data_IF_827493248414
#
_entry.id   IF_827493248414
#
_cell.length_a   1.000
_cell.length_b   1.000
_cell.length_c   1.000
_cell.angle_alpha   90.00
_cell.angle_beta   90.00
_cell.angle_gamma   90.00
#
_symmetry.space_group_name_H-M   'P 1'
#
loop_
_entity.id
_entity.type
_entity.pdbx_description
1 polymer ?
#
# COMPACT_ATOMS: atom_id res chain seq x y z
N UNK A 1 -4.23 -34.53 50.01
CA UNK A 1 -4.46 -33.26 50.38
C UNK A 1 -3.19 -32.19 50.10
N UNK A 2 -2.74 -33.14 48.53
CA UNK A 2 -1.49 -32.13 47.92
C UNK A 2 -1.54 -32.15 46.48
N UNK A 3 -2.94 -31.29 45.95
CA UNK A 3 -2.63 -30.64 44.79
C UNK A 3 -3.32 -29.29 44.95
N UNK A 4 -3.43 -28.79 46.00
CA UNK A 4 -3.74 -27.37 46.22
C UNK A 4 -2.59 -26.06 46.01
N UNK A 5 -0.97 -26.37 46.10
CA UNK A 5 -0.27 -25.53 46.38
C UNK A 5 0.76 -25.43 45.26
N UNK A 6 -0.01 -25.51 44.24
CA UNK A 6 1.14 -25.75 42.72
C UNK A 6 0.33 -24.12 42.16
N UNK A 7 -0.23 -23.66 42.35
CA UNK A 7 -1.40 -22.02 41.49
C UNK A 7 -0.78 -20.87 41.95
N UNK A 8 0.44 -20.81 42.88
CA UNK A 8 0.52 -19.70 43.13
C UNK A 8 2.37 -19.28 42.96
N UNK A 9 2.99 -19.76 41.86
CA UNK A 9 4.02 -19.68 41.32
C UNK A 9 4.07 -19.06 40.24
N UNK A 10 3.40 -18.58 39.49
CA UNK A 10 3.08 -17.81 37.89
C UNK A 10 3.04 -16.30 37.72
N UNK A 11 2.92 -15.15 39.10
CA UNK A 11 2.97 -13.88 39.07
C UNK A 11 4.34 -13.60 39.16
N UNK A 12 4.76 -13.90 38.07
CA UNK A 12 5.95 -13.04 38.03
C UNK A 12 5.50 -11.76 37.72
N UNK A 13 5.95 -10.29 38.61
CA UNK A 13 5.41 -9.00 37.57
C UNK A 13 5.40 -9.05 36.33
N UNK A 14 4.39 -8.28 35.76
CA UNK A 14 4.61 -7.84 35.08
C UNK A 14 5.32 -6.91 34.31
N UNK A 15 6.53 -6.94 33.39
CA UNK A 15 7.21 -5.95 33.38
C UNK A 15 6.46 -4.73 32.56
N UNK A 16 6.61 -3.67 33.23
CA UNK A 16 5.71 -2.54 32.60
C UNK A 16 6.08 -2.30 31.31
N UNK A 17 5.43 -2.92 29.89
CA UNK A 17 5.93 -2.69 28.76
C UNK A 17 5.45 -1.59 28.41
N UNK A 18 6.37 -0.52 28.36
CA UNK A 18 6.86 0.91 27.90
C UNK A 18 5.47 0.83 26.51
N UNK A 19 4.73 2.41 26.31
CA UNK A 19 3.96 2.62 25.05
C UNK A 19 4.36 2.22 23.65
N UNK A 20 5.84 2.02 23.41
CA UNK A 20 6.91 1.45 22.22
C UNK A 20 7.00 0.40 21.75
N UNK A 21 6.20 -1.11 22.97
CA UNK A 21 6.43 -2.34 22.99
C UNK A 21 5.62 -3.11 22.04
N UNK A 22 4.26 -2.45 22.29
CA UNK A 22 3.03 -3.62 21.73
C UNK A 22 2.75 -3.31 20.50
N UNK A 23 2.64 -3.73 19.45
CA UNK A 23 2.64 -3.50 17.71
C UNK A 23 0.93 -2.37 17.90
N UNK A 24 1.04 -1.68 16.87
CA UNK A 24 -0.20 -0.82 16.81
C UNK A 24 -0.38 -0.40 15.24
N UNK A 25 -1.24 -0.31 14.96
CA UNK A 25 -2.09 0.35 13.56
C UNK A 25 -1.22 1.33 13.33
N UNK A 26 -1.52 2.14 14.13
CA UNK A 26 -0.43 3.78 13.90
C UNK A 26 0.71 3.82 13.32
N UNK A 27 1.59 2.60 14.08
CA UNK A 27 2.93 2.55 13.59
C UNK A 27 3.16 2.28 12.15
N UNK A 28 2.02 1.39 11.67
CA UNK A 28 1.79 0.98 10.04
C UNK A 28 1.45 2.01 9.34
N UNK A 29 0.13 3.23 10.02
CA UNK A 29 -0.19 4.19 9.06
C UNK A 29 0.70 5.55 9.35
N UNK A 30 1.46 5.31 10.14
CA UNK A 30 2.44 6.33 10.08
C UNK A 30 3.65 6.48 8.85
N UNK A 31 4.36 5.02 8.98
CA UNK A 31 5.07 4.81 7.46
C UNK A 31 4.55 4.84 6.08
N UNK A 32 3.32 4.51 5.83
CA UNK A 32 2.48 4.28 4.66
C UNK A 32 2.05 6.20 4.76
N UNK A 33 1.76 6.79 5.25
CA UNK A 33 1.93 8.43 5.44
C UNK A 33 3.43 8.90 4.66
N UNK A 34 4.43 8.99 5.48
CA UNK A 34 5.54 9.18 5.58
C UNK A 34 6.14 9.07 3.88
N UNK A 35 6.09 7.44 3.60
CA UNK A 35 6.43 7.22 2.59
C UNK A 35 5.94 7.40 1.30
N UNK A 36 4.12 7.89 0.94
CA UNK A 36 3.58 8.14 0.05
C UNK A 36 3.71 9.55 0.46
N UNK A 37 3.37 10.31 1.49
CA UNK A 37 3.93 11.99 1.77
C UNK A 37 5.43 12.48 0.77
N UNK A 38 6.53 11.52 1.32
CA UNK A 38 7.52 11.87 0.70
C UNK A 38 7.69 11.91 -1.30
N UNK A 39 7.14 10.97 -1.36
CA UNK A 39 6.60 10.46 -3.09
C UNK A 39 5.81 11.39 -3.98
N UNK A 40 4.38 11.48 -3.37
CA UNK A 40 3.71 12.97 -3.86
C UNK A 40 4.20 14.36 -3.28
N UNK A 41 4.79 14.92 -2.72
CA UNK A 41 5.74 16.14 -2.77
C UNK A 41 6.54 16.16 -3.83
N UNK A 42 7.15 15.36 -4.84
CA UNK A 42 7.82 15.02 -6.09
C UNK A 42 7.43 15.27 -6.98
N UNK A 43 6.20 15.25 -7.11
CA UNK A 43 4.98 15.26 -8.12
C UNK A 43 5.68 16.33 -9.22
N UNK A 44 5.89 17.28 -8.73
CA UNK A 44 6.08 18.64 -9.70
C UNK A 44 7.63 18.58 -10.04
N UNK A 45 8.76 18.37 -9.19
CA UNK A 45 10.09 18.07 -9.54
C UNK A 45 10.54 17.36 -10.44
N UNK A 46 9.60 15.76 -10.05
CA UNK A 46 9.61 14.92 -11.20
C UNK A 46 9.42 14.87 -12.28
N UNK A 47 8.43 16.00 -13.08
CA UNK A 47 8.01 16.13 -13.65
C UNK A 47 8.81 17.35 -15.01
N UNK A 48 9.71 17.99 -13.80
CA UNK A 48 10.46 19.26 -14.30
C UNK A 48 12.21 18.31 -14.78
N UNK A 49 12.37 17.46 -13.69
CA UNK A 49 13.18 16.67 -14.17
C UNK A 49 13.24 15.56 -15.38
N UNK A 50 12.27 15.11 -15.45
CA UNK A 50 11.76 14.39 -16.79
C UNK A 50 12.02 15.22 -18.25
N UNK A 51 11.31 16.01 -18.19
CA UNK A 51 10.92 17.11 -19.38
C UNK A 51 12.36 17.70 -19.36
N UNK A 52 13.58 18.07 -18.40
CA UNK A 52 14.91 18.16 -18.68
C UNK A 52 15.85 17.46 -19.34
N UNK A 53 15.50 16.07 -18.60
CA UNK A 53 16.16 14.44 -19.35
C UNK A 53 15.93 14.30 -20.69
N UNK A 54 14.30 14.82 -20.92
CA UNK A 54 13.94 14.13 -22.19
C UNK A 54 12.56 14.72 -23.15
N UNK A 55 13.19 16.05 -23.65
CA UNK A 55 12.52 16.77 -23.94
C UNK A 55 11.84 16.70 -25.02
N UNK A 56 11.85 15.59 -25.92
CA UNK A 56 11.24 15.64 -27.44
C UNK A 56 10.13 14.44 -26.79
N UNK A 57 10.24 13.73 -25.60
CA UNK A 57 9.31 12.61 -25.46
C UNK A 57 9.08 12.60 -23.87
N UNK A 58 8.81 13.10 -23.68
CA UNK A 58 8.73 13.45 -21.87
C UNK A 58 7.32 12.50 -21.57
N UNK A 59 6.36 12.61 -22.15
CA UNK A 59 5.12 11.54 -21.81
C UNK A 59 5.63 10.34 -21.82
N UNK A 60 6.25 9.57 -23.25
CA UNK A 60 6.62 8.58 -23.46
C UNK A 60 7.77 8.04 -22.46
N UNK A 61 8.27 8.62 -22.00
CA UNK A 61 9.91 8.24 -21.08
C UNK A 61 8.72 7.99 -20.02
N UNK A 62 7.98 8.90 -20.26
CA UNK A 62 6.84 8.65 -18.23
C UNK A 62 6.40 7.74 -18.15
N UNK A 63 5.76 7.29 -19.06
CA UNK A 63 4.93 6.07 -19.40
C UNK A 63 5.67 4.95 -19.51
N UNK A 64 7.00 4.86 -20.26
CA UNK A 64 7.52 3.66 -20.51
C UNK A 64 8.34 2.96 -19.19
N UNK A 65 8.96 4.30 -18.14
CA UNK A 65 9.30 4.12 -16.47
C UNK A 65 8.62 3.44 -15.74
N UNK A 66 6.95 4.23 -15.79
CA UNK A 66 6.19 3.66 -15.19
C UNK A 66 5.42 1.95 -14.97
N UNK A 67 5.43 2.04 -16.64
CA UNK A 67 4.78 0.72 -17.29
C UNK A 67 6.40 0.08 -16.55
N UNK A 68 7.41 -0.04 -16.81
CA UNK A 68 8.57 -1.04 -16.51
C UNK A 68 8.47 -1.03 -14.76
N UNK A 69 8.51 -0.62 -13.91
CA UNK A 69 8.22 0.01 -12.68
C UNK A 69 7.23 -0.92 -12.38
N UNK A 70 5.61 -0.60 -12.38
CA UNK A 70 4.52 -1.71 -12.65
C UNK A 70 4.55 -3.06 -12.98
N UNK A 71 5.20 -3.09 -14.19
CA UNK A 71 5.62 -4.83 -14.74
C UNK A 71 7.08 -5.73 -13.40
N UNK A 72 7.68 -4.32 -13.15
CA UNK A 72 8.19 -5.76 -12.34
C UNK A 72 7.88 -5.19 -10.85
N UNK A 73 6.85 -4.76 -10.32
CA UNK A 73 5.87 -4.90 -9.24
C UNK A 73 4.89 -5.68 -9.58
N UNK A 74 4.26 -6.20 -10.31
CA UNK A 74 3.47 -7.77 -10.78
C UNK A 74 4.32 -8.74 -10.75
N UNK A 75 5.23 -8.50 -11.20
CA UNK A 75 6.30 -9.87 -11.39
C UNK A 75 6.83 -10.31 -10.05
N UNK A 76 7.23 -9.06 -9.24
CA UNK A 76 8.02 -9.23 -7.64
C UNK A 76 7.23 -9.91 -6.81
N UNK A 77 5.73 -9.20 -7.19
CA UNK A 77 4.56 -9.03 -5.88
C UNK A 77 4.60 -10.64 -4.89
N UNK A 78 4.48 -11.43 -6.04
CA UNK A 78 4.27 -12.90 -5.31
C UNK A 78 5.75 -13.49 -4.51
N UNK A 79 6.99 -13.30 -5.09
CA UNK A 79 7.88 -13.73 -4.52
C UNK A 79 8.27 -13.06 -2.94
N UNK A 80 7.99 -11.77 -3.20
CA UNK A 80 8.08 -10.14 -2.12
C UNK A 80 7.01 -10.81 -0.80
N UNK A 81 6.11 -11.04 -1.37
CA UNK A 81 4.69 -11.77 -0.06
C UNK A 81 5.26 -12.39 0.52
N UNK A 82 5.97 -14.02 -0.19
CA UNK A 82 6.73 -15.11 0.43
C UNK A 82 7.66 -14.53 1.31
N UNK A 83 8.42 -13.95 0.80
CA UNK A 83 9.91 -13.45 1.12
C UNK A 83 9.55 -12.79 2.94
N UNK A 84 8.32 -11.60 2.64
CA UNK A 84 8.28 -10.83 4.16
C UNK A 84 7.85 -12.21 4.93
N UNK A 85 6.74 -12.84 4.76
CA UNK A 85 6.67 -13.90 5.39
C UNK A 85 7.56 -14.96 6.06
N UNK A 86 8.70 -15.37 5.01
CA UNK A 86 10.02 -16.08 5.78
C UNK A 86 10.65 -15.27 6.74
N UNK A 87 11.56 -13.99 6.49
CA UNK A 87 12.26 -12.90 6.31
C UNK A 87 11.77 -12.10 7.68
N UNK A 88 10.31 -12.44 8.47
CA UNK A 88 10.04 -11.03 8.96
C UNK A 88 9.21 -9.77 8.10
N UNK A 89 8.47 -9.05 9.34
CA UNK A 89 7.33 -7.96 8.74
C UNK A 89 8.21 -6.86 8.57
N UNK A 90 8.90 -7.00 9.93
CA UNK A 90 9.63 -5.42 10.22
C UNK A 90 11.16 -5.13 9.27
N UNK A 91 11.90 -5.78 9.58
CA UNK A 91 13.02 -6.43 8.32
C UNK A 91 12.53 -6.20 7.22
N UNK A 92 11.45 -6.59 6.39
CA UNK A 92 10.78 -6.69 5.70
C UNK A 92 10.68 -5.30 4.79
N UNK A 93 9.51 -4.79 5.45
CA UNK A 93 9.04 -3.21 5.42
C UNK A 93 10.26 -2.80 5.52
N UNK A 94 11.24 -2.50 5.96
CA UNK A 94 12.52 -1.65 6.36
C UNK A 94 13.18 -1.54 4.86
N UNK A 95 13.31 -3.21 4.58
CA UNK A 95 13.99 -2.69 3.69
C UNK A 95 13.48 -2.15 2.07
N UNK A 96 12.15 -3.08 1.69
CA UNK A 96 10.98 -2.34 1.18
C UNK A 96 11.28 -0.80 0.88
N UNK A 97 10.84 -0.18 2.06
CA UNK A 97 10.66 1.61 1.94
C UNK A 97 12.16 2.29 1.66
N UNK A 98 13.65 1.56 2.32
CA UNK A 98 14.59 1.86 1.77
C UNK A 98 14.68 1.46 0.36
N UNK A 99 14.31 0.87 -0.33
CA UNK A 99 14.25 0.55 -1.82
C UNK A 99 13.80 1.71 -2.39
N UNK A 100 12.47 1.73 -2.28
CA UNK A 100 11.29 3.10 -2.97
C UNK A 100 11.96 4.39 -2.67
N UNK A 101 12.44 4.57 -1.02
CA UNK A 101 12.97 6.22 -0.99
C UNK A 101 14.46 6.70 -1.48
N UNK A 102 15.02 5.41 -2.19
CA UNK A 102 16.11 5.30 -2.58
C UNK A 102 16.67 6.23 -3.76
N UNK A 103 15.87 6.27 -4.63
CA UNK A 103 16.02 7.40 -5.91
C UNK A 103 15.60 9.10 -5.36
N UNK A 104 14.98 9.03 -4.66
CA UNK A 104 14.44 10.51 -4.00
C UNK A 104 15.59 11.43 -3.67
N UNK A 105 16.95 11.03 -2.94
CA UNK A 105 17.97 11.85 -3.02
C UNK A 105 18.85 12.12 -4.49
N UNK A 106 18.57 10.89 -5.13
CA UNK A 106 19.72 10.59 -6.32
C UNK A 106 18.97 11.29 -8.03
N UNK A 107 17.54 12.08 -7.83
CA UNK A 107 17.30 12.97 -8.52
C UNK A 107 17.78 14.12 -9.02
N UNK A 108 18.67 14.65 -7.64
CA UNK A 108 19.78 15.89 -7.86
C UNK A 108 21.51 15.77 -8.03
N UNK A 109 21.49 13.97 -7.62
CA UNK A 109 22.97 13.76 -8.05
C UNK A 109 23.00 13.47 -9.76
N UNK A 110 21.98 12.50 -10.31
CA UNK A 110 22.25 11.97 -11.50
C UNK A 110 20.90 11.41 -11.82
N UNK A 111 20.47 12.25 -13.12
CA UNK A 111 19.23 11.98 -13.88
C UNK A 111 18.79 10.35 -14.10
N UNK A 112 19.61 10.02 -14.70
CA UNK A 112 20.28 8.23 -14.98
C UNK A 112 19.98 7.02 -14.06
N UNK A 113 20.60 8.20 -12.82
CA UNK A 113 20.65 7.07 -11.85
C UNK A 113 19.49 6.99 -11.06
N UNK A 114 18.72 8.46 -11.13
CA UNK A 114 17.24 8.32 -10.44
C UNK A 114 16.45 7.61 -11.27
N UNK A 115 16.22 7.55 -13.11
CA UNK A 115 15.57 6.54 -13.31
C UNK A 115 16.02 5.18 -13.76
N UNK A 116 17.28 4.79 -13.19
CA UNK A 116 17.68 3.62 -13.44
C UNK A 116 17.15 2.66 -11.87
N UNK A 117 17.00 3.72 -10.43
CA UNK A 117 16.14 3.70 -9.52
C UNK A 117 15.13 3.28 -8.68
N UNK A 118 14.42 4.18 -9.71
CA UNK A 118 12.79 4.51 -9.53
C UNK A 118 12.13 3.51 -10.49
N UNK A 119 13.17 3.08 -11.39
CA UNK A 119 12.39 1.66 -12.20
C UNK A 119 12.78 0.45 -11.71
N UNK A 120 13.80 0.04 -10.93
CA UNK A 120 14.39 -0.76 -10.14
C UNK A 120 13.66 -0.82 -9.12
N UNK A 121 13.44 0.12 -8.11
CA UNK A 121 12.61 0.25 -7.01
C UNK A 121 11.05 -0.46 -7.39
N UNK A 122 10.57 -0.29 -8.54
CA UNK A 122 9.19 -0.99 -8.65
C UNK A 122 9.38 -2.73 -8.21
N UNK A 123 10.62 -3.76 -7.85
CA UNK A 123 10.85 -4.96 -7.30
C UNK A 123 10.23 -4.48 -6.24
N UNK A 124 10.34 -3.63 -5.63
CA UNK A 124 10.38 -3.75 -4.06
C UNK A 124 8.96 -3.03 -3.62
N UNK A 125 8.10 -2.68 -4.89
CA UNK A 125 7.26 -1.48 -4.39
C UNK A 125 5.47 -2.43 -3.96
N UNK A 126 6.04 -2.86 -2.66
CA UNK A 126 5.10 -3.80 -2.36
C UNK A 126 4.90 -3.44 -1.10
N UNK A 127 5.34 -2.48 -0.31
CA UNK A 127 5.41 -1.63 0.83
C UNK A 127 4.30 -2.12 1.45
N UNK A 128 3.19 -1.63 0.41
CA UNK A 128 1.39 -1.47 1.33
C UNK A 128 1.07 -2.30 1.47
N UNK A 129 1.52 -3.41 0.31
CA UNK A 129 0.59 -5.32 0.65
C UNK A 129 1.58 -5.67 2.32
N UNK A 130 3.32 -5.39 2.67
CA UNK A 130 3.11 -5.99 3.09
C UNK A 130 2.42 -4.91 4.97
N UNK A 131 2.76 -3.69 4.94
CA UNK A 131 1.83 -3.51 5.68
C UNK A 131 0.56 -3.57 5.88
N UNK A 132 -0.54 -3.88 5.10
CA UNK A 132 -1.70 -4.79 5.20
C UNK A 132 -1.46 -6.01 5.75
N UNK A 133 -0.63 -6.84 5.29
CA UNK A 133 -0.21 -7.91 6.46
C UNK A 133 0.35 -8.35 8.32
N UNK A 134 1.01 -7.10 7.63
CA UNK A 134 1.49 -6.59 9.39
C UNK A 134 -0.25 -6.03 10.38
N UNK A 135 -0.74 -4.98 9.51
CA UNK A 135 -1.97 -4.84 10.14
C UNK A 135 -2.97 -5.78 10.32
N UNK A 136 -2.91 -7.42 9.40
CA UNK A 136 -3.58 -8.29 9.28
C UNK A 136 -3.32 -9.35 10.82
N UNK A 137 -2.12 -9.42 11.12
CA UNK A 137 -1.01 -9.61 12.15
C UNK A 137 -1.47 -9.33 13.34
N UNK A 138 -1.50 -7.82 13.87
CA UNK A 138 -1.60 -7.53 14.68
C UNK A 138 -3.03 -7.45 14.91
N UNK A 139 -4.19 -6.94 14.40
CA UNK A 139 -5.57 -6.77 14.50
C UNK A 139 -6.08 -7.82 14.71
N UNK A 140 -7.33 -7.94 15.57
CA UNK A 140 -7.94 -9.21 15.71
C UNK A 140 -9.35 -8.90 14.28
N UNK A 141 -9.49 -10.44 14.32
CA UNK A 141 -10.56 -10.80 12.93
C UNK A 141 -11.61 -9.38 12.76
N UNK A 142 -11.96 -8.88 13.50
CA UNK A 142 -13.51 -7.53 14.11
C UNK A 142 -13.11 -6.89 13.92
N UNK A 143 -11.59 -6.20 14.15
CA UNK A 143 -11.04 -5.14 14.33
C UNK A 143 -10.00 -4.74 12.66
N UNK A 144 -9.81 -6.12 11.92
CA UNK A 144 -9.14 -5.80 10.67
C UNK A 144 -9.48 -4.60 9.76
N UNK A 145 -10.97 -4.35 9.99
CA UNK A 145 -11.39 -3.83 8.93
C UNK A 145 -11.17 -2.11 9.09
N UNK A 146 -11.40 -1.94 10.32
CA UNK A 146 -10.96 -0.31 10.44
C UNK A 146 -9.44 -0.05 10.80
N UNK A 147 -9.13 -1.42 11.29
CA UNK A 147 -7.00 -1.15 10.91
C UNK A 147 -6.46 -1.12 9.79
N UNK A 148 -7.63 -1.56 8.31
CA UNK A 148 -7.54 -1.26 6.79
C UNK A 148 -7.87 0.09 6.73
N UNK A 149 -8.72 0.43 6.85
CA UNK A 149 -9.40 1.52 6.83
C UNK A 149 -8.93 3.03 7.37
N UNK A 150 -8.12 3.04 8.24
CA UNK A 150 -6.99 3.58 8.89
C UNK A 150 -5.96 4.07 7.93
N UNK A 151 -5.27 3.07 7.38
CA UNK A 151 -4.13 2.89 6.44
C UNK A 151 -4.30 3.35 5.80
N UNK A 152 -5.44 2.94 4.67
CA UNK A 152 -5.76 3.37 3.46
C UNK A 152 -6.32 5.13 3.57
N UNK A 153 -6.90 5.24 4.84
CA UNK A 153 -7.41 6.84 4.86
C UNK A 153 -6.05 7.79 5.21
N UNK A 154 -5.09 7.21 5.78
CA UNK A 154 -3.64 7.64 5.89
C UNK A 154 -3.10 7.67 4.15
N UNK A 155 -2.86 7.05 3.78
CA UNK A 155 -2.31 6.70 2.01
C UNK A 155 -3.32 7.93 1.76
N UNK A 156 -4.61 8.27 1.51
CA UNK A 156 -5.09 9.00 0.94
C UNK A 156 -4.87 10.55 0.97
N UNK A 157 -4.45 10.60 2.10
CA UNK A 157 -4.66 11.58 2.73
C UNK A 157 -3.16 12.55 2.45
N UNK A 158 -2.34 11.21 2.44
CA UNK A 158 -0.78 11.67 1.89
C UNK A 158 -0.91 12.31 0.47
N UNK A 159 -1.82 11.16 -0.41
CA UNK A 159 -1.91 11.93 -2.07
C UNK A 159 -2.30 13.10 -1.98
N UNK A 160 -3.25 13.58 -1.01
CA UNK A 160 -3.72 14.87 -1.68
C UNK A 160 -3.09 15.92 -0.70
N UNK A 161 -2.40 15.85 0.04
CA UNK A 161 -1.90 16.95 0.81
C UNK A 161 -0.36 17.13 0.36
N UNK A 162 0.23 16.28 0.10
CA UNK A 162 1.62 16.45 -0.65
C UNK A 162 1.83 16.55 -1.95
N UNK A 163 0.84 16.49 -2.93
CA UNK A 163 1.11 17.45 -4.37
C UNK A 163 0.71 18.45 -4.43
N UNK A 164 -0.19 19.34 -3.28
CA UNK A 164 -0.39 20.69 -3.06
C UNK A 164 0.77 21.27 -2.05
N UNK A 165 1.42 20.95 -0.87
CA UNK A 165 2.55 21.33 -0.40
C UNK A 165 3.41 21.18 -1.05
N UNK A 166 3.78 20.10 -1.83
CA UNK A 166 5.00 20.54 -3.06
C UNK A 166 4.88 21.41 -4.00
N UNK A 167 4.00 21.58 -4.85
CA UNK A 167 3.65 22.58 -5.71
C UNK A 167 3.71 24.24 -5.33
N UNK A 168 2.89 24.10 -3.86
CA UNK A 168 3.00 25.78 -3.32
C UNK A 168 5.02 25.77 -2.70
N UNK A 169 5.33 25.10 -1.98
CA UNK A 169 6.72 25.21 -1.69
C UNK A 169 7.86 25.33 -3.11
N UNK A 170 7.22 24.16 -4.12
CA UNK A 170 8.13 24.83 -4.98
C UNK A 170 8.07 25.85 -5.94
N UNK A 171 6.95 26.67 -5.94
CA UNK A 171 6.65 27.71 -5.89
C UNK A 171 7.24 28.99 -5.70
N UNK A 172 7.02 29.03 -4.08
CA UNK A 172 7.29 29.92 -3.21
C UNK A 172 9.02 30.14 -2.60
N UNK A 173 9.40 29.13 -2.56
CA UNK A 173 11.50 28.88 -2.49
C UNK A 173 12.07 28.25 -3.57
N UNK A 174 11.70 27.00 -3.93
CA UNK A 174 12.37 25.96 -5.13
C UNK A 174 12.03 24.99 -5.25
N UNK A 175 12.17 24.27 -6.13
CA UNK A 175 12.48 22.95 -6.56
C UNK A 175 13.00 22.24 -5.72
N UNK A 176 14.31 22.58 -5.37
CA UNK A 176 15.03 22.20 -4.63
C UNK A 176 14.81 21.63 -3.15
N UNK A 177 13.97 22.51 -2.48
CA UNK A 177 14.08 22.80 -1.23
C UNK A 177 12.61 21.17 -1.00
N UNK A 178 12.00 21.25 -2.49
CA UNK A 178 10.75 20.56 -1.55
C UNK A 178 11.46 18.80 -2.07
N UNK A 179 12.73 18.43 -3.09
CA UNK A 179 13.46 17.87 -3.18
C UNK A 179 14.03 17.33 -1.50
N UNK A 180 14.92 18.30 -1.16
CA UNK A 180 15.60 17.91 0.19
C UNK A 180 14.49 17.56 1.55
N UNK A 181 13.55 18.40 1.76
CA UNK A 181 12.43 18.19 2.12
C UNK A 181 11.79 16.89 2.17
N UNK A 182 11.57 16.40 0.84
CA UNK A 182 11.17 15.24 0.74
C UNK A 182 12.18 13.78 1.00
N UNK A 183 13.53 14.25 0.86
CA UNK A 183 14.46 13.19 1.13
C UNK A 183 15.04 13.65 2.70
N UNK A 184 14.45 14.41 3.12
CA UNK A 184 14.76 14.49 4.99
C UNK A 184 13.64 13.47 5.39
N UNK A 185 12.51 13.77 5.10
CA UNK A 185 11.15 12.91 5.38
C UNK A 185 11.24 11.27 5.28
N UNK A 186 11.94 11.15 4.05
CA UNK A 186 12.13 9.59 3.77
C UNK A 186 13.12 8.78 4.65
N UNK A 187 14.40 9.74 4.91
CA UNK A 187 14.92 9.63 5.92
C UNK A 187 14.49 8.79 7.48
N UNK A 188 13.49 9.90 7.50
CA UNK A 188 13.06 10.05 9.01
C UNK A 188 12.29 8.48 8.99
N UNK A 189 11.57 8.53 7.91
CA UNK A 189 10.43 7.14 8.13
C UNK A 189 11.48 6.04 8.13
N UNK A 190 12.40 5.54 7.48
CA UNK A 190 13.42 4.66 7.50
C UNK A 190 14.26 4.91 9.31
N UNK A 191 14.29 5.76 9.79
CA UNK A 191 14.45 6.10 11.29
C UNK A 191 13.43 5.49 12.24
N UNK A 192 11.86 6.02 11.62
CA UNK A 192 11.16 5.73 12.42
C UNK A 192 10.74 3.88 12.45
N UNK A 193 10.91 3.28 11.18
CA UNK A 193 10.75 1.88 11.20
C UNK A 193 11.45 0.93 11.73
N UNK A 194 13.15 1.78 11.57
CA UNK A 194 14.24 0.99 12.74
C UNK A 194 13.86 1.35 14.54
N UNK A 195 13.47 2.59 14.56
CA UNK A 195 13.95 2.62 16.14
C UNK A 195 12.05 2.48 16.38
N UNK A 196 10.72 2.77 15.69
CA UNK A 196 9.69 2.71 16.85
C UNK A 196 8.80 1.47 16.22
N UNK A 197 8.60 0.82 14.92
CA UNK A 197 8.23 -0.55 14.43
C UNK A 197 8.52 -1.67 15.57
N UNK A 198 8.03 -2.16 16.11
CA UNK A 198 8.19 -3.51 16.49
C UNK A 198 7.63 -4.57 15.66
N UNK A 199 8.39 -5.63 15.61
CA UNK A 199 8.58 -6.92 15.24
C UNK A 199 6.93 -7.32 15.34
N UNK A 200 6.25 -7.76 14.19
CA UNK A 200 5.09 -8.76 14.42
C UNK A 200 4.77 -10.09 14.73
N UNK A 201 6.59 -10.86 14.24
CA UNK A 201 6.79 -12.01 14.08
C UNK A 201 7.27 -12.53 15.59
N UNK A 202 6.23 -13.98 15.94
CA UNK A 202 7.64 -14.27 17.27
C UNK A 202 8.52 -14.85 17.07
N UNK A 203 9.75 -14.45 17.70
CA UNK A 203 11.52 -15.02 17.60
C UNK A 203 11.98 -16.17 17.20
N UNK A 204 10.90 -17.27 17.40
CA UNK A 204 10.87 -18.55 17.56
C UNK A 204 10.92 -19.21 15.86
N UNK A 205 9.90 -18.43 15.74
CA UNK A 205 9.78 -18.66 14.10
C UNK A 205 10.41 -17.93 12.64
N UNK A 206 10.60 -16.80 13.20
CA UNK A 206 12.27 -16.22 12.57
C UNK A 206 13.43 -17.44 12.66
N UNK A 207 13.74 -17.55 13.69
CA UNK A 207 14.95 -18.20 13.72
C UNK A 207 15.27 -19.43 13.31
N UNK A 208 13.99 -20.62 13.13
CA UNK A 208 13.58 -21.92 12.15
C UNK A 208 13.72 -21.85 10.54
N UNK A 209 13.51 -20.40 10.11
CA UNK A 209 13.42 -19.91 8.75
C UNK A 209 14.77 -19.40 8.33
N UNK A 210 15.36 -18.33 9.30
CA UNK A 210 16.56 -17.87 8.98
C UNK A 210 17.51 -18.95 8.83
N UNK A 211 17.25 -19.97 9.85
CA UNK A 211 18.41 -21.38 9.63
C UNK A 211 18.42 -21.89 8.71
N UNK A 212 16.99 -21.97 7.86
CA UNK A 212 17.02 -23.14 6.46
C UNK A 212 17.55 -21.82 5.64
N UNK A 213 16.74 -20.89 5.57
CA UNK A 213 17.79 -20.02 4.58
C UNK A 213 19.44 -19.41 4.41
N UNK A 214 19.74 -19.47 5.31
CA UNK A 214 21.66 -19.44 5.57
C UNK A 214 21.78 -20.54 5.11
N UNK A 215 21.51 -22.01 5.33
CA UNK A 215 22.44 -22.70 5.28
C UNK A 215 23.23 -23.23 5.89
N UNK A 216 23.30 -22.45 7.29
CA UNK A 216 24.28 -22.31 8.43
C UNK A 216 23.89 -23.61 9.06
N UNK A 217 23.57 -24.96 9.07
CA UNK A 217 23.13 -25.75 10.16
C UNK A 217 24.47 -25.64 10.73
N UNK A 218 24.57 -25.67 12.32
CA UNK A 218 24.57 -25.55 13.39
C UNK A 218 24.64 -26.90 13.67
N UNK A 219 26.14 -28.00 12.50
CA UNK A 219 25.63 -29.50 13.25
C UNK A 219 25.52 -30.08 15.06
N UNK A 220 24.68 -30.12 15.55
CA UNK A 220 24.47 -30.85 16.48
C UNK A 220 23.80 -32.25 15.98
N UNK A 221 24.60 -33.77 15.94
CA UNK A 221 23.62 -34.68 15.93
C UNK A 221 22.72 -35.25 16.83
N UNK A 222 21.74 -35.57 16.37
CA UNK A 222 20.63 -36.07 16.78
C UNK A 222 19.42 -34.92 17.14
N UNK A 223 18.66 -35.01 16.20
CA UNK A 223 17.19 -34.78 16.19
C UNK A 223 16.70 -34.28 14.59
N UNK A 224 15.69 -36.41 14.62
CA UNK A 224 15.30 -36.52 13.21
C UNK A 224 14.16 -35.06 13.22
N UNK A 225 14.30 -33.90 12.90
CA UNK A 225 13.17 -32.37 12.43
C UNK A 225 13.19 -32.32 11.32
N UNK A 226 12.33 -32.74 10.29
CA UNK A 226 12.32 -32.64 8.94
C UNK A 226 12.60 -31.11 8.58
N UNK A 227 13.71 -31.23 7.81
CA UNK A 227 14.57 -29.78 7.02
C UNK A 227 13.40 -29.14 6.51
N UNK A 228 12.79 -28.23 6.99
CA UNK A 228 12.04 -27.24 5.94
C UNK A 228 12.73 -26.21 5.39
N UNK A 229 13.07 -26.72 3.67
CA UNK A 229 13.64 -26.33 2.80
C UNK A 229 12.99 -25.14 2.36
N UNK A 230 13.30 -23.99 1.86
CA UNK A 230 12.05 -22.49 1.60
C UNK A 230 11.72 -23.80 -0.13
N UNK A 231 10.87 -24.33 -0.12
CA UNK A 231 10.84 -25.03 -1.58
C UNK A 231 10.23 -23.38 -2.49
N UNK A 232 10.95 -23.96 -3.46
CA UNK A 232 11.18 -22.82 -4.74
C UNK A 232 9.65 -22.86 -5.53
N UNK A 233 8.82 -24.00 -5.21
CA UNK A 233 7.70 -23.77 -5.80
C UNK A 233 6.44 -23.16 -4.66
N UNK A 234 7.12 -22.72 -3.79
CA UNK A 234 6.42 -21.60 -2.97
C UNK A 234 6.44 -20.32 -3.67
N UNK A 235 7.58 -20.25 -4.50
CA UNK A 235 8.31 -18.73 -4.63
C UNK A 235 7.68 -18.13 -6.66
N UNK A 236 7.58 -19.33 -7.02
CA UNK A 236 7.67 -19.03 -8.51
C UNK A 236 5.83 -18.59 -8.55
N UNK A 237 6.15 -16.72 -9.23
CA UNK A 237 4.58 -16.22 -9.11
C UNK A 237 3.52 -16.69 -10.13
N UNK A 238 3.77 -18.29 -11.07
CA UNK A 238 2.92 -18.37 -12.09
C UNK A 238 2.29 -19.55 -11.17
N UNK A 239 3.28 -20.41 -10.27
CA UNK A 239 2.61 -21.49 -9.68
C UNK A 239 1.60 -20.79 -8.43
N UNK A 240 1.96 -19.37 -7.96
CA UNK A 240 1.21 -18.48 -6.76
C UNK A 240 -0.50 -18.41 -7.46
N UNK A 241 -0.14 -17.89 -8.93
CA UNK A 241 -1.75 -17.92 -10.04
C UNK A 241 -2.18 -19.05 -10.35
N UNK A 242 -1.82 -19.75 -9.86
CA UNK A 242 -2.16 -21.38 -10.61
C UNK A 242 -3.07 -22.16 -9.23
N UNK A 243 -2.45 -21.48 -7.94
CA UNK A 243 -3.08 -21.72 -7.09
C UNK A 243 -4.59 -20.82 -6.61
N UNK A 244 -4.12 -19.64 -7.17
CA UNK A 244 -5.34 -18.57 -6.80
C UNK A 244 -6.47 -18.53 -8.12
N UNK A 245 -6.16 -19.74 -9.26
CA UNK A 245 -6.80 -19.99 -9.99
C UNK A 245 -7.86 -21.40 -9.76
N UNK A 246 -7.40 -21.79 -8.50
CA UNK A 246 -7.99 -23.38 -8.03
C UNK A 246 -8.88 -23.01 -6.68
N UNK A 247 -9.05 -21.66 -6.17
CA UNK A 247 -10.21 -21.03 -5.58
C UNK A 247 -11.09 -20.12 -5.65
N UNK A 248 -12.09 -20.83 -5.78
CA UNK A 248 -13.28 -20.07 -6.60
C UNK A 248 -13.65 -18.81 -6.24
N UNK A 249 -13.36 -18.50 -4.69
CA UNK A 249 -13.20 -17.07 -4.18
C UNK A 249 -12.33 -16.60 -4.08
N UNK A 250 -11.47 -16.56 -4.21
CA UNK A 250 -10.19 -16.05 -4.57
C UNK A 250 -10.27 -15.41 -5.95
N UNK A 251 -10.83 -16.35 -6.72
CA UNK A 251 -10.46 -15.81 -8.05
C UNK A 251 -11.63 -15.34 -8.45
N UNK A 252 -13.09 -14.88 -8.26
CA UNK A 252 -13.53 -14.47 -8.32
C UNK A 252 -13.67 -12.99 -7.78
N UNK A 253 -12.33 -12.60 -6.54
CA UNK A 253 -11.88 -11.35 -5.81
C UNK A 253 -11.18 -10.89 -6.93
N UNK A 254 -10.50 -11.10 -7.15
CA UNK A 254 -9.63 -10.87 -8.50
C UNK A 254 -9.93 -10.34 -9.56
N UNK A 255 -10.68 -11.33 -10.39
CA UNK A 255 -11.77 -10.82 -11.41
C UNK A 255 -12.57 -9.38 -11.26
N UNK A 256 -13.21 -9.51 -10.07
CA UNK A 256 -14.11 -8.47 -9.54
C UNK A 256 -13.13 -7.31 -9.70
N UNK A 257 -12.19 -7.15 -8.64
CA UNK A 257 -10.88 -6.05 -8.99
C UNK A 257 -10.20 -5.42 -9.83
N UNK A 258 -10.04 -6.44 -10.86
CA UNK A 258 -9.83 -6.40 -12.11
C UNK A 258 -10.07 -5.38 -13.18
N UNK A 259 -11.79 -5.91 -13.07
CA UNK A 259 -12.72 -5.01 -13.85
C UNK A 259 -13.44 -3.42 -13.14
N UNK A 260 -13.12 -3.54 -11.74
CA UNK A 260 -13.16 -2.15 -11.44
C UNK A 260 -12.11 -1.56 -11.18
N UNK A 261 -11.51 -1.67 -11.55
CA UNK A 261 -10.11 -1.02 -11.78
C UNK A 261 -9.98 -0.58 -13.35
N UNK A 262 -9.78 -1.63 -14.42
CA UNK A 262 -9.74 -1.24 -15.19
C UNK A 262 -10.78 -0.10 -15.98
N UNK A 263 -11.67 0.46 -15.68
CA UNK A 263 -12.45 2.12 -15.83
C UNK A 263 -11.98 2.99 -15.23
N UNK A 264 -11.46 2.45 -13.80
CA UNK A 264 -10.67 3.76 -13.05
C UNK A 264 -9.69 3.99 -13.49
N UNK A 265 -8.50 3.18 -13.88
CA UNK A 265 -7.28 3.57 -14.54
C UNK A 265 -7.75 4.63 -16.43
N UNK A 266 -8.51 4.35 -16.72
CA UNK A 266 -8.75 5.30 -17.74
C UNK A 266 -9.38 6.70 -17.57
N UNK A 267 -9.95 6.48 -16.21
CA UNK A 267 -10.87 7.82 -15.92
C UNK A 267 -9.61 8.67 -15.05
N UNK A 268 -8.67 8.44 -14.39
CA UNK A 268 -7.61 8.79 -13.69
C UNK A 268 -6.57 9.69 -14.59
N UNK A 269 -6.39 8.75 -15.86
CA UNK A 269 -5.62 9.30 -17.14
C UNK A 269 -5.84 10.16 -17.51
N UNK A 270 -7.33 10.29 -17.74
CA UNK A 270 -7.92 11.84 -18.74
C UNK A 270 -8.93 12.97 -17.82
N UNK A 271 -9.16 12.75 -16.70
CA UNK A 271 -10.28 12.94 -15.83
C UNK A 271 -9.56 14.92 -15.51
N UNK A 272 -8.55 14.72 -15.30
CA UNK A 272 -8.27 16.43 -14.64
C UNK A 272 -7.91 16.90 -16.03
N UNK A 273 -7.88 16.34 -16.88
CA UNK A 273 -7.25 17.15 -18.66
C UNK A 273 -8.81 17.56 -19.05
N UNK A 274 -9.74 16.54 -18.52
CA UNK A 274 -11.27 16.69 -18.79
C UNK A 274 -12.22 18.05 -18.31
N UNK A 275 -11.41 18.33 -16.94
CA UNK A 275 -12.40 19.30 -15.92
C UNK A 275 -11.92 20.25 -16.51
N UNK A 276 -10.42 20.58 -16.98
CA UNK A 276 -10.14 21.91 -17.33
C UNK A 276 -10.40 22.13 -18.98
N UNK A 277 -10.15 21.19 -19.64
CA UNK A 277 -10.72 21.53 -21.39
C UNK A 277 -11.74 21.37 -21.86
N UNK A 278 -12.81 21.01 -21.46
CA UNK A 278 -14.11 20.39 -21.40
C UNK A 278 -14.71 21.35 -20.76
N UNK A 279 -14.79 21.09 -19.15
CA UNK A 279 -15.65 21.96 -18.14
C UNK A 279 -15.60 22.60 -17.85
N UNK A 280 -14.52 23.44 -18.60
CA UNK A 280 -13.88 24.78 -17.76
C UNK A 280 -13.64 25.27 -16.78
N UNK A 281 -13.21 24.42 -15.60
CA UNK A 281 -12.87 24.35 -14.04
C UNK A 281 -11.33 25.51 -14.43
N UNK A 282 -11.19 26.23 -13.34
CA UNK A 282 -10.09 27.06 -12.69
C UNK A 282 -9.22 25.95 -12.39
N UNK A 283 -7.80 26.55 -12.93
CA UNK A 283 -6.53 25.76 -11.64
C UNK A 283 -7.29 25.80 -10.68
N UNK A 284 -7.35 26.75 -10.13
CA UNK A 284 -8.02 27.00 -8.20
C UNK A 284 -9.26 25.76 -7.95
N UNK A 285 -10.49 25.46 -9.37
CA UNK A 285 -11.38 24.71 -9.40
C UNK A 285 -10.97 23.22 -9.10
N UNK A 286 -10.07 23.13 -10.00
CA UNK A 286 -9.43 21.26 -10.10
C UNK A 286 -8.70 21.19 -8.62
N UNK A 287 -7.68 21.75 -7.97
CA UNK A 287 -7.22 21.67 -6.98
C UNK A 287 -7.94 21.61 -6.00
N UNK A 288 -9.36 22.62 -6.07
CA UNK A 288 -10.52 22.52 -4.66
C UNK A 288 -11.04 21.06 -5.10
N UNK A 289 -11.11 20.79 -6.45
CA UNK A 289 -11.67 19.37 -6.53
C UNK A 289 -11.29 17.95 -5.69
N UNK A 290 -9.66 18.07 -6.21
CA UNK A 290 -8.84 17.34 -6.09
C UNK A 290 -8.73 17.20 -3.91
N UNK A 291 -8.56 18.57 -3.14
CA UNK A 291 -8.45 18.71 -1.85
C UNK A 291 -9.97 18.29 -1.04
N UNK A 292 -10.97 18.26 -1.50
CA UNK A 292 -12.29 18.00 -0.89
C UNK A 292 -12.48 16.23 -1.62
N UNK A 293 -12.15 15.91 -2.57
CA UNK A 293 -12.25 14.34 -3.09
C UNK A 293 -11.51 13.71 -2.12
N UNK A 294 -10.51 14.42 -1.70
CA UNK A 294 -9.29 13.75 -0.64
C UNK A 294 -9.91 13.26 0.76
N UNK A 295 -10.15 14.76 1.28
CA UNK A 295 -10.90 14.60 2.72
C UNK A 295 -11.90 13.91 2.83
N UNK A 296 -12.79 13.60 2.21
CA UNK A 296 -13.90 12.87 1.74
C UNK A 296 -14.11 11.65 1.48
N UNK A 297 -12.60 11.10 0.86
CA UNK A 297 -12.05 9.75 0.95
C UNK A 297 -11.42 9.11 2.17
N UNK A 298 -10.84 9.98 2.68
CA UNK A 298 -10.65 10.08 3.65
C UNK A 298 -11.95 9.48 4.77
N UNK A 299 -12.46 10.15 5.02
CA UNK A 299 -13.58 10.61 5.83
C UNK A 299 -14.72 8.93 5.51
N UNK A 300 -14.64 8.72 4.31
CA UNK A 300 -15.28 7.61 3.58
C UNK A 300 -14.69 6.17 4.26
N UNK A 301 -13.06 6.25 4.51
CA UNK A 301 -12.06 5.03 4.54
C UNK A 301 -12.38 4.63 5.97
N UNK A 302 -12.57 5.92 6.65
CA UNK A 302 -12.45 5.34 8.23
C UNK A 302 -14.07 5.66 8.28
N UNK A 303 -14.43 6.04 8.43
CA UNK A 303 -15.96 6.05 9.48
C UNK A 303 -17.16 5.30 8.66
N UNK A 304 -17.12 5.91 6.98
CA UNK A 304 -18.37 5.29 6.36
C UNK A 304 -18.11 3.66 5.90
N UNK A 305 -16.67 2.92 5.83
CA UNK A 305 -16.15 1.87 5.49
C UNK A 305 -16.63 0.98 7.15
N UNK A 306 -16.38 1.12 8.09
CA UNK A 306 -16.38 1.22 9.30
C UNK A 306 -18.17 0.71 9.75
N UNK A 307 -18.64 1.74 9.65
CA UNK A 307 -20.75 1.39 9.62
C UNK A 307 -20.96 0.46 8.81
N UNK A 308 -20.10 0.25 7.56
CA UNK A 308 -20.85 -0.75 6.63
C UNK A 308 -20.67 -2.16 6.59
N UNK A 309 -19.20 -2.04 7.09
CA UNK A 309 -18.95 -3.39 8.03
C UNK A 309 -19.79 -3.93 9.16
N UNK A 310 -20.02 -3.12 9.98
CA UNK A 310 -20.66 -3.06 11.46
C UNK A 310 -22.28 -3.81 10.95
N UNK A 311 -22.78 -2.69 10.61
CA UNK A 311 -24.39 -2.81 9.63
C UNK A 311 -25.08 -4.00 8.95
N UNK A 312 -24.14 -3.98 7.56
CA UNK A 312 -24.32 -4.65 6.58
C UNK A 312 -23.65 -6.06 6.27
N UNK A 313 -22.46 -5.79 6.28
CA UNK A 313 -21.69 -7.06 6.37
C UNK A 313 -20.33 -7.04 5.28
N UNK A 314 -19.32 -7.52 5.34
CA UNK A 314 -17.99 -6.99 4.41
C UNK A 314 -18.49 -7.68 3.20
N UNK A 315 -19.21 -8.71 2.95
CA UNK A 315 -19.35 -8.40 1.16
C UNK A 315 -20.35 -7.71 0.86
N UNK A 316 -21.68 -7.31 1.69
CA UNK A 316 -22.33 -6.10 1.13
C UNK A 316 -21.73 -4.63 1.23
N UNK A 317 -20.58 -4.33 1.87
CA UNK A 317 -19.86 -3.44 1.99
C UNK A 317 -18.86 -3.42 0.46
N UNK A 318 -18.39 -4.28 0.12
CA UNK A 318 -17.55 -4.31 -1.39
C UNK A 318 -18.83 -4.10 -2.38
N UNK A 319 -19.87 -5.07 -2.34
CA UNK A 319 -20.93 -4.19 -3.16
C UNK A 319 -21.20 -2.93 -3.50
N UNK A 320 -21.27 -2.49 -2.33
CA UNK A 320 -21.98 -1.08 -2.17
C UNK A 320 -21.28 -0.28 -2.63
N UNK A 321 -19.65 -0.57 -2.45
CA UNK A 321 -18.21 0.34 -2.82
C UNK A 321 -18.46 0.26 -4.68
N UNK A 322 -18.51 -1.02 -4.83
CA UNK A 322 -18.72 -0.90 -6.55
C UNK A 322 -20.16 -0.54 -7.37
N UNK A 323 -21.16 -0.17 -6.64
CA UNK A 323 -22.06 0.39 -6.72
C UNK A 323 -22.20 2.10 -6.63
N UNK A 324 -21.19 2.33 -5.96
CA UNK A 324 -20.47 3.56 -5.83
C UNK A 324 -19.72 3.95 -7.01
N UNK A 325 -18.92 3.31 -7.48
CA UNK A 325 -17.76 3.11 -8.53
C UNK A 325 -18.68 3.49 -9.62
N UNK A 326 -19.49 2.31 -10.17
CA UNK A 326 -20.83 2.73 -11.32
C UNK A 326 -21.31 3.74 -11.26
N UNK A 327 -21.76 4.51 -10.39
CA UNK A 327 -22.59 5.53 -9.88
C UNK A 327 -21.70 7.12 -10.67
N UNK A 328 -20.67 6.70 -9.99
CA UNK A 328 -19.59 7.73 -10.19
C UNK A 328 -19.25 7.90 -11.71
N UNK A 329 -18.60 6.51 -12.41
CA UNK A 329 -18.33 6.68 -14.20
C UNK A 329 -19.43 7.19 -14.49
N UNK A 330 -20.55 6.69 -14.49
CA UNK A 330 -22.29 7.26 -15.37
C UNK A 330 -22.24 9.06 -15.07
N UNK A 331 -21.95 8.99 -13.97
CA UNK A 331 -22.45 10.85 -13.68
C UNK A 331 -20.99 11.59 -14.69
N UNK A 332 -19.78 10.74 -14.33
CA UNK A 332 -18.95 11.98 -14.98
C UNK A 332 -18.96 11.51 -16.40
N UNK A 333 -19.53 10.83 -16.81
CA UNK A 333 -19.55 10.03 -18.49
C UNK A 333 -20.60 11.32 -19.29
N UNK A 334 -21.77 11.53 -18.08
CA UNK A 334 -23.01 12.50 -18.52
C UNK A 334 -22.79 13.43 -18.36
N UNK A 335 -22.01 13.95 -17.19
CA UNK A 335 -22.16 15.22 -16.73
C UNK A 335 -22.26 16.26 -17.89
N UNK A 336 -22.28 17.34 -18.19
CA UNK A 336 -22.98 18.48 -18.71
C UNK A 336 -22.45 19.75 -17.84
N UNK A 337 -22.67 19.64 -16.61
CA UNK A 337 -22.85 20.80 -15.79
C UNK A 337 -21.72 20.60 -14.56
N UNK A 338 -20.88 21.85 -14.44
CA UNK A 338 -19.88 21.65 -13.10
C UNK A 338 -20.41 21.13 -11.47
N UNK A 339 -21.82 21.33 -11.27
CA UNK A 339 -22.04 21.06 -10.31
C UNK A 339 -22.55 19.57 -10.13
N UNK A 340 -22.84 18.87 -10.98
CA UNK A 340 -22.74 17.25 -11.71
C UNK A 340 -21.53 16.57 -10.63
N UNK A 341 -20.03 17.32 -11.23
CA UNK A 341 -18.89 16.57 -10.88
C UNK A 341 -18.67 16.82 -9.74
N UNK A 342 -19.03 17.79 -8.91
CA UNK A 342 -19.10 17.84 -7.50
C UNK A 342 -19.70 17.05 -6.52
N UNK A 343 -21.32 16.88 -6.89
CA UNK A 343 -21.81 15.96 -6.57
C UNK A 343 -21.56 13.90 -7.14
N UNK A 344 -20.67 13.71 -8.27
CA UNK A 344 -19.91 12.70 -8.64
C UNK A 344 -18.64 12.72 -7.97
N UNK A 345 -17.49 13.75 -7.52
CA UNK A 345 -16.72 13.57 -6.86
C UNK A 345 -16.90 13.59 -5.62
N UNK A 346 -18.22 13.89 -4.87
CA UNK A 346 -18.81 13.12 -3.59
C UNK A 346 -18.99 11.58 -3.16
N UNK A 347 -19.62 11.12 -4.78
CA UNK A 347 -19.63 9.79 -4.79
C UNK A 347 -18.16 8.51 -4.71
N UNK A 348 -17.72 9.48 -5.79
CA UNK A 348 -16.24 8.75 -6.34
C UNK A 348 -15.38 9.15 -4.61
N UNK A 349 -15.11 9.18 -3.87
CA UNK A 349 -14.79 9.20 -2.40
C UNK A 349 -15.60 8.46 -1.29
N UNK A 350 -16.91 7.91 -1.50
CA UNK A 350 -17.76 6.58 -0.82
C UNK A 350 -17.10 5.74 -1.83
N UNK A 351 -17.07 5.31 -2.85
CA UNK A 351 -17.02 4.06 -4.02
C UNK A 351 -15.15 4.12 -3.29
N UNK A 352 -14.24 5.02 -2.70
CA UNK A 352 -12.87 4.43 -2.59
C UNK A 352 -12.79 3.26 -1.23
N UNK A 353 -13.60 2.92 -0.69
CA UNK A 353 -14.25 1.74 0.40
C UNK A 353 -14.11 0.75 0.18
N UNK A 354 -14.15 0.35 -1.36
CA UNK A 354 -14.33 -1.09 -2.06
C UNK A 354 -13.24 -1.95 -2.15
N UNK A 355 -11.85 -0.96 -1.62
CA UNK A 355 -11.02 -1.68 -1.75
C UNK A 355 -9.94 -2.31 -0.69
N UNK A 356 -10.53 -1.19 0.72
CA UNK A 356 -9.95 -1.85 2.49
C UNK A 356 -11.03 -3.03 2.52
N UNK A 357 -12.50 -2.86 1.76
CA UNK A 357 -13.39 -4.11 2.10
C UNK A 357 -13.14 -5.23 1.52
N UNK A 358 -12.53 -5.43 0.10
CA UNK A 358 -11.84 -7.03 -0.81
C UNK A 358 -10.75 -7.25 0.53
N UNK A 359 -10.01 -5.86 0.42
CA UNK A 359 -8.77 -6.48 1.26
C UNK A 359 -9.55 -7.40 2.51
N UNK A 360 -10.04 -6.88 3.33
CA UNK A 360 -10.69 -7.56 4.36
C UNK A 360 -11.09 -8.73 4.54
N UNK A 361 -12.39 -8.49 3.37
CA UNK A 361 -12.48 -10.09 2.69
C UNK A 361 -11.85 -11.30 2.34
N UNK A 362 -10.88 -11.09 1.91
CA UNK A 362 -9.55 -11.66 1.16
C UNK A 362 -8.83 -12.43 2.57
N UNK A 363 -8.97 -11.44 3.62
CA UNK A 363 -7.95 -11.45 4.94
C UNK A 363 -8.74 -12.53 5.99
N UNK A 364 -9.61 -12.68 5.67
CA UNK A 364 -11.09 -13.19 6.42
C UNK A 364 -11.71 -14.84 5.77
N UNK A 365 -11.38 -14.80 4.23
CA UNK A 365 -12.16 -15.94 3.80
C UNK A 365 -10.51 -16.68 2.85
N UNK A 366 -9.57 -16.52 2.64
CA UNK A 366 -8.43 -16.87 2.17
C UNK A 366 -7.74 -17.47 3.43
N UNK A 367 -7.49 -19.26 2.89
CA UNK A 367 -6.37 -19.54 3.53
C UNK A 367 -5.02 -18.95 4.33
N UNK A 368 -4.55 -19.15 5.11
CA UNK A 368 -3.18 -18.08 5.37
C UNK A 368 -2.14 -18.21 4.26
N UNK A 369 -1.97 -19.21 3.60
CA UNK A 369 -0.92 -20.00 2.85
C UNK A 369 -1.14 -18.85 1.38
N UNK A 370 -2.66 -18.52 1.23
CA UNK A 370 -2.77 -18.09 0.08
C UNK A 370 -3.27 -16.16 0.14
N UNK A 371 -3.43 -15.83 1.83
CA UNK A 371 -3.77 -14.28 2.31
C UNK A 371 -2.74 -13.68 1.26
N UNK A 372 -1.78 -13.88 1.52
CA UNK A 372 -0.51 -13.01 1.22
C UNK A 372 -0.31 -12.58 -0.84
N UNK A 373 -0.94 -13.87 -1.19
CA UNK A 373 -1.10 -14.03 -2.81
C UNK A 373 -2.09 -13.06 -3.35
N UNK A 374 -3.31 -13.16 -2.29
CA UNK A 374 -4.42 -12.84 -2.62
C UNK A 374 -4.41 -11.19 -2.79
N UNK A 375 -3.88 -10.38 -1.50
CA UNK A 375 -3.19 -9.08 -0.94
C UNK A 375 -2.49 -8.62 -2.13
N UNK A 376 -1.39 -9.64 -2.67
CA UNK A 376 -0.83 -9.02 -3.59
C UNK A 376 -1.51 -8.78 -5.42
N UNK A 377 -2.55 -9.68 -5.50
CA UNK A 377 -3.21 -9.54 -6.64
C UNK A 377 -4.43 -8.29 -6.35
N UNK A 378 -4.71 -8.12 -6.01
CA UNK A 378 -5.68 -7.10 -5.05
C UNK A 378 -4.38 -5.56 -5.34
N UNK A 379 -3.83 -5.42 -5.24
CA UNK A 379 -2.56 -4.43 -5.11
C UNK A 379 -2.45 -4.13 -6.05
N UNK A 380 -1.45 -5.36 -6.88
CA UNK A 380 -0.90 -5.05 -8.19
C UNK A 380 -2.16 -4.28 -9.39
N UNK A 381 -3.13 -4.58 -9.50
CA UNK A 381 -4.59 -4.07 -10.08
C UNK A 381 -4.07 -2.80 -9.71
N UNK A 382 -4.48 -2.32 -8.19
CA UNK A 382 -4.63 -1.25 -7.71
C UNK A 382 -3.45 -0.33 -7.78
N UNK A 383 -1.95 -0.60 -8.53
CA UNK A 383 -1.13 -0.25 -8.59
C UNK A 383 -0.92 0.33 -9.78
N UNK A 384 -1.32 -0.73 -11.07
CA UNK A 384 -1.83 -0.29 -12.20
C UNK A 384 -2.86 0.89 -12.98
N UNK A 385 -3.33 1.12 -11.52
CA UNK A 385 -4.53 2.73 -11.75
C UNK A 385 -3.38 3.68 -11.49
N UNK A 386 -2.86 3.96 -11.06
CA UNK A 386 -1.83 4.78 -10.69
C UNK A 386 -0.29 4.94 -10.95
N UNK A 387 -0.19 3.73 -11.98
CA UNK A 387 1.33 4.08 -12.83
C UNK A 387 0.80 4.97 -14.05
#
# INVERSE_FOLDING_TARGET
>A
MARRRLTSLNELPQTKKTCLSTPTVYHAAIVVFLEFFAFGLLTTPMISVLDETFPKHTFLMNGIIQGVKGFLSFLSAPLLGALSDAIGRKPFLLLTVTFTCSPIPLMKISHWWYFTMISISGIFAVTFSVVLAYVADITTEDERSWGYGLVSATFAASLVSSPAIGAYLGRVYSEDLVVALATAIAFLDIFFIMACVPESLPEKVRASHLCSITGRGSGGPGSGSSSGKLSWDKVDPFAALRKVSNDYLVLIVCITTFFSYLPEAGQYSCFFVYLRLVMGFSEENVALFIAVGGILSCIAQTLFLNLLNNYVGPKRAIIIGLVFEAIQLTLYGFATQPVLLWSAGLIAAMGTVTYPALSAFVSKHAAADQQGVAQVCLYSGFRLQHS
#
